data_IF_930713804135
#
_entry.id   IF_930713804135
#
_cell.length_a   1.000
_cell.length_b   1.000
_cell.length_c   1.000
_cell.angle_alpha   90.00
_cell.angle_beta   90.00
_cell.angle_gamma   90.00
#
_symmetry.space_group_name_H-M   'P 1'
#
loop_
_entity.id
_entity.type
_entity.pdbx_description
1 polymer ?
#
# COMPACT_ATOMS: atom_id res chain seq x y z
N UNK A 1 29.61 30.72 -10.33
CA UNK A 1 28.90 29.66 -9.74
C UNK A 1 28.78 29.80 -8.24
N UNK A 2 29.04 30.91 -7.94
CA UNK A 2 29.55 31.67 -6.02
C UNK A 2 28.53 31.18 -5.03
N UNK A 3 26.96 31.57 -6.08
CA UNK A 3 25.85 31.62 -5.02
C UNK A 3 25.56 30.59 -4.26
N UNK A 4 26.06 29.65 -4.18
CA UNK A 4 26.11 27.72 -3.91
C UNK A 4 26.79 27.47 -3.06
N UNK A 5 27.96 28.74 -2.82
CA UNK A 5 29.27 28.04 -2.15
C UNK A 5 29.06 27.42 -0.64
N UNK A 6 28.29 28.92 -0.02
CA UNK A 6 27.85 28.82 1.60
C UNK A 6 27.00 27.55 1.42
N UNK A 7 26.21 27.54 1.03
CA UNK A 7 25.22 26.35 0.75
C UNK A 7 25.83 24.85 0.90
N UNK A 8 26.56 24.56 -0.10
CA UNK A 8 27.85 23.37 -0.42
C UNK A 8 27.98 23.19 1.03
N UNK A 9 29.07 24.30 1.25
CA UNK A 9 29.77 23.82 2.76
C UNK A 9 28.98 23.80 4.10
N UNK A 10 27.43 23.61 3.73
CA UNK A 10 27.18 23.34 5.29
C UNK A 10 26.23 22.22 4.62
N UNK A 11 25.59 21.88 3.71
CA UNK A 11 24.81 20.58 3.45
C UNK A 11 25.55 19.57 2.71
N UNK A 12 26.67 19.75 1.86
CA UNK A 12 27.28 19.12 1.26
C UNK A 12 28.77 19.49 1.33
N UNK A 13 29.39 19.15 2.74
CA UNK A 13 30.22 18.95 3.32
C UNK A 13 31.38 17.86 2.82
N UNK A 14 32.60 18.04 2.38
CA UNK A 14 33.53 17.34 1.65
C UNK A 14 32.78 16.37 0.52
N UNK A 15 31.98 17.00 -0.40
CA UNK A 15 31.39 17.02 -1.82
C UNK A 15 32.07 18.00 -3.25
N UNK A 16 32.52 19.38 -2.08
CA UNK A 16 32.97 20.46 -3.11
C UNK A 16 33.52 20.51 -4.05
N UNK A 17 34.57 19.50 -4.61
CA UNK A 17 35.07 19.12 -5.33
C UNK A 17 34.63 18.03 -6.40
N UNK A 18 33.30 17.30 -5.73
CA UNK A 18 32.64 16.15 -6.22
C UNK A 18 32.13 16.48 -7.58
N UNK A 19 31.35 15.66 -8.67
CA UNK A 19 30.42 15.62 -9.82
C UNK A 19 28.80 15.92 -8.56
N UNK A 20 29.25 15.38 -7.49
CA UNK A 20 28.28 14.76 -6.50
C UNK A 20 26.93 16.15 -5.44
N UNK A 21 28.05 17.35 -5.97
CA UNK A 21 27.66 18.44 -5.12
C UNK A 21 26.31 19.04 -5.58
N UNK A 22 25.73 18.60 -7.18
CA UNK A 22 24.55 19.09 -7.66
C UNK A 22 23.38 17.74 -7.23
N UNK A 23 24.09 16.72 -6.86
CA UNK A 23 22.86 15.59 -6.57
C UNK A 23 22.83 15.85 -5.22
N UNK A 24 23.86 16.29 -4.49
CA UNK A 24 23.55 16.77 -3.16
C UNK A 24 22.64 18.16 -2.57
N UNK A 25 22.99 18.93 -3.53
CA UNK A 25 21.60 20.03 -3.18
C UNK A 25 20.27 19.62 -3.81
N UNK A 26 20.45 18.63 -4.64
CA UNK A 26 19.33 18.77 -5.03
C UNK A 26 17.89 17.59 -4.70
N UNK A 27 18.75 16.86 -4.36
CA UNK A 27 18.10 14.98 -3.68
C UNK A 27 18.13 15.54 -2.12
N UNK A 28 19.19 15.98 -1.36
CA UNK A 28 18.85 15.99 -0.45
C UNK A 28 18.85 17.06 1.11
N UNK A 29 18.62 18.16 0.19
CA UNK A 29 18.37 19.48 0.12
C UNK A 29 17.39 20.19 -0.54
N UNK A 30 16.20 20.71 0.93
CA UNK A 30 14.84 21.28 0.24
C UNK A 30 14.95 22.88 -0.08
N UNK A 31 14.73 23.16 -1.82
CA UNK A 31 14.93 24.71 -2.26
C UNK A 31 14.74 25.54 -1.21
N UNK A 32 13.90 25.59 -0.03
CA UNK A 32 13.52 26.43 1.02
C UNK A 32 14.87 26.61 1.88
N UNK A 33 15.95 25.72 2.39
CA UNK A 33 16.48 25.92 3.02
C UNK A 33 17.98 26.85 2.58
N UNK A 34 18.00 26.28 0.71
CA UNK A 34 18.76 27.09 0.21
C UNK A 34 19.12 28.68 0.12
N UNK A 35 19.94 29.38 -0.50
CA UNK A 35 19.69 30.52 -0.33
C UNK A 35 18.96 30.88 -2.03
N UNK A 36 18.62 32.39 -2.15
CA UNK A 36 17.76 32.74 -3.18
C UNK A 36 18.67 32.17 -4.19
N UNK A 37 20.32 32.94 -4.37
CA UNK A 37 21.16 32.61 -5.71
C UNK A 37 21.28 31.07 -5.75
N UNK A 38 21.20 30.28 -4.70
CA UNK A 38 21.63 28.93 -5.16
C UNK A 38 19.90 28.12 -5.50
N UNK A 39 19.61 28.11 -5.16
CA UNK A 39 17.60 27.94 -5.69
C UNK A 39 17.75 28.27 -6.96
N UNK A 40 17.45 29.35 -7.24
CA UNK A 40 17.31 30.25 -8.56
C UNK A 40 18.42 29.38 -9.60
N UNK A 41 19.53 28.63 -9.57
CA UNK A 41 20.42 27.90 -10.21
C UNK A 41 20.44 26.57 -10.19
N UNK A 42 19.68 25.77 -9.18
CA UNK A 42 19.19 24.80 -9.32
C UNK A 42 17.91 24.78 -10.17
N UNK A 43 18.11 23.18 -11.13
CA UNK A 43 16.93 22.72 -11.69
C UNK A 43 15.75 22.47 -10.93
N UNK A 44 14.86 23.56 -10.55
CA UNK A 44 13.77 23.02 -10.08
C UNK A 44 12.86 21.86 -10.15
N UNK A 45 12.94 20.70 -9.22
CA UNK A 45 12.50 19.50 -9.20
C UNK A 45 10.65 20.23 -9.37
N UNK A 46 10.17 19.65 -10.45
CA UNK A 46 8.68 19.75 -10.53
C UNK A 46 8.03 19.36 -9.54
N UNK A 47 7.31 19.78 -9.04
CA UNK A 47 6.91 19.98 -6.99
C UNK A 47 6.38 18.81 -6.89
N UNK A 48 5.42 17.71 -8.01
CA UNK A 48 4.42 16.50 -8.04
C UNK A 48 4.54 15.76 -9.38
N UNK A 49 5.14 15.07 -9.05
CA UNK A 49 4.97 14.09 -10.53
C UNK A 49 3.16 14.18 -10.30
N UNK A 50 2.92 14.92 -11.48
CA UNK A 50 1.46 14.73 -11.82
C UNK A 50 1.15 13.42 -11.45
N UNK A 51 0.17 13.50 -10.83
CA UNK A 51 -1.07 11.80 -10.66
C UNK A 51 -1.46 11.46 -11.79
N UNK A 52 -1.05 10.53 -12.57
CA UNK A 52 -1.77 10.44 -13.72
C UNK A 52 -2.75 9.84 -13.52
N UNK A 53 -3.82 10.65 -13.53
CA UNK A 53 -5.46 10.66 -13.55
C UNK A 53 -5.57 9.51 -14.64
N UNK A 54 -5.81 8.04 -13.93
CA UNK A 54 -6.07 6.60 -14.60
C UNK A 54 -7.24 7.16 -15.34
N UNK A 55 -7.86 7.24 -16.44
CA UNK A 55 -8.93 6.98 -17.34
C UNK A 55 -9.84 5.87 -16.36
N UNK A 56 -11.24 6.20 -16.12
CA UNK A 56 -11.88 4.93 -15.89
C UNK A 56 -11.69 3.54 -16.93
N UNK A 57 -11.21 3.70 -18.43
CA UNK A 57 -11.19 2.37 -18.86
C UNK A 57 -9.34 2.07 -18.44
N UNK A 58 -8.56 3.00 -17.87
CA UNK A 58 -7.46 2.02 -17.47
C UNK A 58 -7.64 1.52 -16.43
N UNK A 59 -8.41 1.93 -15.56
CA UNK A 59 -8.90 1.49 -13.96
C UNK A 59 -10.00 0.75 -14.64
N UNK A 60 -10.47 0.35 -15.29
CA UNK A 60 -11.67 -1.22 -15.39
C UNK A 60 -10.50 -2.19 -16.09
N UNK A 61 -9.32 -2.26 -16.67
CA UNK A 61 -8.37 -2.70 -17.85
C UNK A 61 -7.54 -3.45 -16.77
N UNK A 62 -6.81 -2.65 -15.42
CA UNK A 62 -6.36 -3.16 -14.55
C UNK A 62 -7.40 -3.59 -13.41
N UNK A 63 -8.27 -3.67 -13.47
CA UNK A 63 -9.32 -4.40 -12.58
C UNK A 63 -9.70 -5.93 -13.04
N UNK A 64 -9.96 -5.98 -14.71
CA UNK A 64 -9.92 -6.94 -15.36
C UNK A 64 -8.55 -7.68 -15.29
N UNK A 65 -7.28 -7.68 -15.59
CA UNK A 65 -6.28 -7.84 -15.64
C UNK A 65 -6.14 -8.43 -14.14
N UNK A 66 -6.59 -8.07 -12.98
CA UNK A 66 -6.03 -8.77 -11.86
C UNK A 66 -7.41 -9.89 -11.50
N UNK A 67 -8.45 -9.47 -11.76
CA UNK A 67 -9.41 -11.11 -11.70
C UNK A 67 -8.78 -12.31 -12.38
N UNK A 68 -7.79 -11.85 -13.50
CA UNK A 68 -7.50 -13.33 -14.55
C UNK A 68 -6.36 -13.47 -13.91
N UNK A 69 -5.26 -12.75 -13.13
CA UNK A 69 -4.45 -13.42 -11.99
C UNK A 69 -4.38 -14.03 -10.91
N UNK A 70 -5.64 -13.19 -10.49
CA UNK A 70 -6.22 -13.98 -9.06
C UNK A 70 -6.90 -15.06 -9.30
N UNK A 71 -7.81 -15.44 -10.36
CA UNK A 71 -8.26 -17.10 -10.83
C UNK A 71 -7.65 -17.56 -11.12
N UNK A 72 -6.22 -17.33 -12.08
CA UNK A 72 -5.41 -18.31 -12.51
C UNK A 72 -4.38 -18.72 -11.08
N UNK A 73 -3.94 -17.79 -10.17
CA UNK A 73 -3.39 -18.43 -8.59
C UNK A 73 -4.38 -18.75 -7.65
N UNK A 74 -5.76 -18.73 -7.64
CA UNK A 74 -6.83 -20.18 -7.09
C UNK A 74 -6.75 -21.49 -8.11
N UNK A 75 -6.21 -21.50 -9.43
CA UNK A 75 -6.48 -23.02 -10.15
C UNK A 75 -5.26 -23.39 -9.82
N UNK A 76 -3.90 -22.72 -9.51
CA UNK A 76 -2.14 -23.05 -8.98
C UNK A 76 -2.80 -23.46 -7.31
N UNK A 77 -3.07 -23.08 -6.97
CA UNK A 77 -3.41 -23.70 -5.29
C UNK A 77 -4.30 -24.49 -5.50
N UNK A 78 -4.77 -24.86 -6.08
CA UNK A 78 -6.05 -26.04 -6.21
C UNK A 78 -5.16 -27.20 -6.68
N UNK A 79 -4.18 -27.01 -8.01
CA UNK A 79 -3.78 -27.98 -8.46
C UNK A 79 -2.80 -28.63 -7.50
N UNK A 80 -1.79 -28.12 -6.90
CA UNK A 80 -1.06 -28.17 -5.67
C UNK A 80 -1.14 -27.99 -4.46
N UNK A 81 -2.29 -29.02 -4.48
CA UNK A 81 -3.37 -29.18 -2.54
C UNK A 81 -1.85 -29.41 -1.30
N UNK A 82 -0.77 -29.83 -2.19
CA UNK A 82 0.66 -30.05 -0.75
C UNK A 82 1.20 -29.57 -0.15
N UNK A 83 0.85 -28.10 -0.23
CA UNK A 83 1.26 -26.75 0.11
C UNK A 83 -0.11 -26.50 1.75
N UNK A 84 -0.96 -26.64 1.01
CA UNK A 84 -2.35 -26.54 2.44
C UNK A 84 -2.33 -26.76 4.06
N UNK A 85 -1.40 -27.68 4.01
CA UNK A 85 -1.29 -28.03 5.44
C UNK A 85 0.12 -27.68 6.10
N UNK A 86 0.88 -27.12 5.01
CA UNK A 86 2.12 -26.33 5.55
C UNK A 86 1.87 -25.03 6.10
N UNK A 87 0.62 -24.26 6.00
CA UNK A 87 0.01 -22.93 6.14
C UNK A 87 -1.01 -23.09 7.45
N UNK A 88 -1.33 -24.07 7.67
CA UNK A 88 -1.78 -24.37 8.81
C UNK A 88 -0.93 -24.48 10.34
N UNK A 89 -0.12 -25.41 10.15
CA UNK A 89 1.29 -25.13 11.28
C UNK A 89 1.89 -24.08 10.87
N UNK A 90 1.98 -22.93 10.11
CA UNK A 90 2.96 -21.45 10.72
C UNK A 90 1.93 -20.65 11.21
N UNK A 91 0.57 -20.64 11.95
CA UNK A 91 0.35 -19.98 12.12
C UNK A 91 1.05 -19.84 13.95
N UNK A 92 2.32 -19.09 13.98
CA UNK A 92 2.68 -19.05 15.52
C UNK A 92 1.94 -18.78 16.51
N UNK A 93 1.78 -19.42 17.82
CA UNK A 93 0.96 -19.68 18.61
C UNK A 93 0.90 -18.58 19.27
N UNK A 94 1.73 -17.10 19.15
CA UNK A 94 2.25 -16.21 19.75
C UNK A 94 0.94 -14.93 19.31
N UNK A 95 0.61 -15.03 17.41
CA UNK A 95 -0.80 -14.55 17.01
C UNK A 95 -2.15 -15.06 17.52
N UNK A 96 -1.86 -16.25 17.72
CA UNK A 96 -3.41 -16.70 18.33
C UNK A 96 -3.79 -16.60 19.82
N UNK A 97 -2.40 -16.20 20.35
CA UNK A 97 -2.69 -15.20 21.76
C UNK A 97 -3.19 -14.29 21.79
N UNK A 98 -2.67 -13.36 21.17
CA UNK A 98 -3.23 -11.41 21.00
C UNK A 98 -4.74 -11.56 20.20
N UNK A 99 -5.17 -12.79 19.40
CA UNK A 99 -6.41 -12.67 19.18
C UNK A 99 -7.27 -13.20 20.32
N UNK A 100 -6.92 -13.78 21.48
CA UNK A 100 -8.02 -13.83 22.49
C UNK A 100 -8.49 -12.66 23.04
N UNK A 101 -6.94 -11.76 23.13
CA UNK A 101 -7.15 -10.78 24.07
C UNK A 101 -7.93 -9.25 23.58
N UNK A 102 -7.85 -9.49 22.08
CA UNK A 102 -8.39 -8.97 21.12
C UNK A 102 -10.06 -9.18 20.73
N UNK A 103 -10.71 -9.69 21.25
CA UNK A 103 -11.98 -9.65 21.38
C UNK A 103 -13.00 -8.82 22.23
N UNK A 104 -13.32 -8.00 21.99
CA UNK A 104 -13.92 -7.02 23.15
C UNK A 104 -15.39 -7.92 23.04
N UNK A 105 -15.63 -8.39 24.37
CA UNK A 105 -17.19 -8.81 24.86
C UNK A 105 -18.24 -8.31 24.08
N UNK A 106 -18.39 -9.28 22.96
CA UNK A 106 -19.60 -9.25 22.03
C UNK A 106 -20.64 -10.13 22.52
N UNK A 107 -21.92 -9.75 22.86
CA UNK A 107 -22.64 -11.05 23.74
C UNK A 107 -23.33 -12.20 23.05
N UNK A 108 -23.60 -13.11 23.52
CA UNK A 108 -24.33 -14.15 23.05
C UNK A 108 -24.45 -13.81 21.60
N UNK A 109 -24.42 -14.49 20.20
CA UNK A 109 -25.36 -14.28 19.42
C UNK A 109 -26.70 -14.87 19.70
N UNK A 110 -27.92 -13.47 20.02
CA UNK A 110 -29.54 -13.89 19.55
C UNK A 110 -29.37 -15.28 18.19
N UNK A 111 -30.33 -16.20 18.86
CA UNK A 111 -30.10 -17.31 18.18
C UNK A 111 -31.35 -17.32 16.76
N UNK A 112 -30.98 -17.94 16.12
CA UNK A 112 -31.52 -18.13 14.50
C UNK A 112 -33.51 -18.16 14.94
N UNK A 113 -34.24 -17.55 15.36
CA UNK A 113 -35.61 -17.82 15.54
C UNK A 113 -36.81 -17.07 14.63
N UNK A 114 -37.49 -17.62 14.18
CA UNK A 114 -38.64 -17.55 13.67
C UNK A 114 -38.92 -17.17 11.93
N UNK A 115 -37.92 -17.17 11.36
CA UNK A 115 -38.36 -16.89 9.72
C UNK A 115 -38.93 -18.13 8.83
N UNK A 116 -38.33 -19.32 8.80
CA UNK A 116 -38.46 -20.01 8.18
C UNK A 116 -40.03 -21.15 8.77
N UNK A 117 -40.64 -20.34 9.60
CA UNK A 117 -41.73 -21.15 9.78
C UNK A 117 -43.28 -20.67 8.82
N UNK A 118 -43.42 -19.57 8.53
CA UNK A 118 -44.41 -18.74 7.24
C UNK A 118 -44.35 -19.61 5.99
N UNK A 119 -43.09 -20.73 5.39
CA UNK A 119 -43.98 -20.81 4.61
C UNK A 119 -43.94 -22.32 3.88
N UNK A 120 -44.64 -22.97 5.57
CA UNK A 120 -44.45 -24.15 5.73
C UNK A 120 -46.06 -24.26 5.61
N UNK A 121 -46.92 -23.57 6.09
CA UNK A 121 -48.35 -23.69 6.16
C UNK A 121 -49.32 -23.00 4.70
N UNK A 122 -48.62 -22.67 3.74
CA UNK A 122 -48.80 -21.76 2.52
C UNK A 122 -48.67 -22.88 1.87
N UNK A 123 -48.14 -24.06 1.55
CA UNK A 123 -47.92 -25.34 0.87
C UNK A 123 -49.37 -26.78 1.15
N UNK A 124 -50.15 -26.17 1.99
CA UNK A 124 -50.94 -27.46 2.64
C UNK A 124 -52.34 -26.98 2.02
N UNK A 125 -52.58 -25.35 1.47
CA UNK A 125 -53.74 -24.69 0.62
C UNK A 125 -53.84 -24.80 -0.57
N UNK A 126 -52.97 -25.82 -1.55
CA UNK A 126 -53.11 -25.32 -2.82
C UNK A 126 -52.62 -27.22 -3.59
#
# INVERSE_FOLDING_TARGET
>A
MDGCKGDIEKFCQGLEYTGEVMGCLTEWTKLEDLTVGCAATLPSKPLEKPKRVKTEEELEKAKRRRRVRDKAAKMAKDQHPQNKNKKKQSKNPYEKEKRKDAKPNRGPPDGPDKKKRKRRKKKEEL
#
